data_IF_280334780413
#
_entry.id   IF_280334780413
#
_cell.length_a   1.000
_cell.length_b   1.000
_cell.length_c   1.000
_cell.angle_alpha   90.00
_cell.angle_beta   90.00
_cell.angle_gamma   90.00
#
_symmetry.space_group_name_H-M   'P 1'
#
loop_
_entity.id
_entity.type
_entity.pdbx_description
1 polymer ?
#
# COMPACT_ATOMS: atom_id res chain seq x y z
N UNK A 1 -8.72 11.54 50.50
CA UNK A 1 -8.40 13.27 50.37
C UNK A 1 -7.53 13.24 49.03
N UNK A 2 -6.49 13.20 49.08
CA UNK A 2 -5.35 13.60 47.95
C UNK A 2 -5.76 12.38 46.51
N UNK A 3 -6.05 11.42 47.38
CA UNK A 3 -6.17 10.07 45.77
C UNK A 3 -7.73 10.63 45.16
N UNK A 4 -8.81 11.06 45.23
CA UNK A 4 -10.04 11.65 44.41
C UNK A 4 -9.89 12.95 43.51
N UNK A 5 -9.15 13.61 44.02
CA UNK A 5 -8.85 15.07 43.16
C UNK A 5 -7.84 13.99 41.81
N UNK A 6 -6.42 13.50 41.93
CA UNK A 6 -6.20 12.49 41.21
C UNK A 6 -7.32 11.75 40.13
N UNK A 7 -7.98 11.17 40.44
CA UNK A 7 -8.52 10.37 39.30
C UNK A 7 -9.68 11.27 38.63
N UNK A 8 -9.79 12.50 39.14
CA UNK A 8 -10.68 13.39 38.26
C UNK A 8 -9.85 14.14 37.55
N UNK A 9 -8.76 14.58 37.41
CA UNK A 9 -8.35 15.03 36.84
C UNK A 9 -7.66 13.68 35.66
N UNK A 10 -7.56 13.09 36.41
CA UNK A 10 -7.28 11.75 34.84
C UNK A 10 -8.33 11.76 34.15
N UNK A 11 -9.73 11.68 34.22
CA UNK A 11 -11.00 11.33 34.08
C UNK A 11 -11.24 13.05 32.25
N UNK A 12 -10.50 13.79 33.15
CA UNK A 12 -10.62 14.93 32.92
C UNK A 12 -9.52 15.47 31.60
N UNK A 13 -8.68 14.39 31.74
CA UNK A 13 -7.60 14.33 30.50
C UNK A 13 -8.00 13.28 29.29
N UNK A 14 -8.75 12.00 29.76
CA UNK A 14 -9.17 10.70 28.89
C UNK A 14 -10.61 11.88 28.03
N UNK A 15 -11.25 12.51 28.70
CA UNK A 15 -12.35 13.19 27.76
C UNK A 15 -11.93 14.12 27.06
N UNK A 16 -11.25 15.00 27.27
CA UNK A 16 -9.98 15.78 26.63
C UNK A 16 -9.38 15.13 25.05
N UNK A 17 -8.84 14.20 25.79
CA UNK A 17 -8.05 13.05 24.58
C UNK A 17 -8.95 12.29 23.62
N UNK A 18 -9.98 11.73 24.01
CA UNK A 18 -10.70 11.52 23.58
C UNK A 18 -11.77 12.21 22.02
N UNK A 19 -11.99 13.66 22.89
CA UNK A 19 -12.54 14.64 22.13
C UNK A 19 -11.52 15.14 20.63
N UNK A 20 -10.38 15.17 21.15
CA UNK A 20 -9.74 15.14 20.02
C UNK A 20 -8.98 14.67 19.27
N UNK A 21 -8.89 13.38 19.60
CA UNK A 21 -8.88 11.67 18.62
C UNK A 21 -10.39 11.89 17.62
N UNK A 22 -11.35 11.93 18.17
CA UNK A 22 -12.71 12.17 17.83
C UNK A 22 -12.49 13.17 16.65
N UNK A 23 -12.14 14.32 16.66
CA UNK A 23 -11.61 15.28 15.78
C UNK A 23 -10.97 14.93 14.69
N UNK A 24 -9.82 14.49 14.97
CA UNK A 24 -8.56 13.94 14.40
C UNK A 24 -9.00 12.79 13.09
N UNK A 25 -9.73 11.74 13.75
CA UNK A 25 -10.27 10.94 13.07
C UNK A 25 -11.17 11.24 12.00
N UNK A 26 -11.14 12.19 11.25
CA UNK A 26 -11.93 12.52 10.28
C UNK A 26 -11.72 11.70 9.15
N UNK A 27 -12.82 10.88 8.88
CA UNK A 27 -13.34 9.79 7.86
C UNK A 27 -12.51 10.27 6.51
N UNK A 28 -12.89 11.22 6.01
CA UNK A 28 -12.08 12.24 4.93
C UNK A 28 -10.85 12.03 4.78
N UNK A 29 -9.92 11.96 5.92
CA UNK A 29 -8.34 12.10 6.15
C UNK A 29 -8.40 10.49 5.68
N UNK A 30 -8.67 9.80 6.24
CA UNK A 30 -8.32 8.20 5.96
C UNK A 30 -8.87 7.98 4.51
N UNK A 31 -9.50 8.24 3.95
CA UNK A 31 -10.20 8.12 2.46
C UNK A 31 -8.97 8.77 1.88
N UNK A 32 -8.30 9.97 2.03
CA UNK A 32 -8.03 10.79 0.61
C UNK A 32 -6.02 9.59 1.55
N UNK A 33 -5.87 9.59 2.49
CA UNK A 33 -4.33 8.63 2.74
C UNK A 33 -4.70 7.35 2.12
N UNK A 34 -6.11 7.03 2.11
CA UNK A 34 -5.98 5.40 1.67
C UNK A 34 -6.20 5.22 -0.12
N UNK A 35 -6.78 6.36 -0.84
CA UNK A 35 -6.37 6.83 -2.46
C UNK A 35 -4.75 7.02 -2.38
N UNK A 36 -4.31 7.96 -1.81
CA UNK A 36 -2.66 8.23 -2.32
C UNK A 36 -2.07 6.45 -1.54
N UNK A 37 -2.22 6.03 -1.41
CA UNK A 37 -1.00 5.00 -0.86
C UNK A 37 -2.05 3.90 -1.76
N UNK A 38 -3.22 3.50 -1.92
CA UNK A 38 -3.45 3.18 -3.04
C UNK A 38 -3.08 2.71 -4.66
N UNK A 39 -2.93 4.41 -4.71
CA UNK A 39 -2.67 4.62 -5.92
C UNK A 39 -0.82 4.65 -6.09
N UNK A 40 0.06 4.92 -5.37
CA UNK A 40 0.89 4.52 -5.02
C UNK A 40 1.58 3.36 -5.16
N UNK A 41 0.64 2.40 -4.40
CA UNK A 41 0.89 1.01 -4.45
C UNK A 41 0.50 0.41 -6.08
N UNK A 42 -0.49 0.66 -6.42
CA UNK A 42 -0.61 -0.08 -8.03
C UNK A 42 0.51 0.58 -9.17
N UNK A 43 1.02 1.87 -9.14
CA UNK A 43 1.87 2.34 -9.78
C UNK A 43 3.60 1.55 -9.19
N UNK A 44 3.43 1.88 -8.25
CA UNK A 44 4.48 1.27 -7.94
C UNK A 44 4.97 -0.41 -8.12
N UNK A 45 4.12 -0.84 -7.93
CA UNK A 45 3.94 -2.53 -8.44
C UNK A 45 3.96 -3.12 -9.72
N UNK A 46 3.01 -2.20 -10.47
CA UNK A 46 3.62 -1.83 -11.94
C UNK A 46 5.07 -1.75 -12.48
N UNK A 47 5.37 -0.91 -12.27
CA UNK A 47 6.91 -0.47 -12.47
C UNK A 47 7.85 -1.73 -11.96
N UNK A 48 7.92 -2.36 -10.55
CA UNK A 48 8.63 -3.27 -10.01
C UNK A 48 7.90 -4.37 -10.56
N UNK A 49 7.30 -4.83 -11.17
CA UNK A 49 6.53 -6.40 -11.64
C UNK A 49 7.56 -5.98 -13.27
N UNK A 50 7.66 -4.50 -13.64
CA UNK A 50 8.13 -4.59 -14.96
C UNK A 50 9.32 -5.08 -15.59
N UNK A 51 10.59 -3.75 -13.83
CA UNK A 51 11.22 -4.51 -13.85
C UNK A 51 12.33 -5.74 -13.26
N UNK A 52 11.09 -6.45 -12.30
CA UNK A 52 11.34 -7.75 -12.43
C UNK A 52 11.71 -8.69 -13.96
N UNK A 53 10.10 -8.58 -14.37
CA UNK A 53 10.43 -9.11 -15.53
C UNK A 53 11.24 -9.15 -16.59
N UNK A 54 12.18 -7.93 -16.75
CA UNK A 54 13.46 -7.51 -17.20
C UNK A 54 14.14 -8.18 -17.43
N UNK A 55 14.26 -7.64 -15.51
CA UNK A 55 16.02 -8.77 -15.13
C UNK A 55 16.06 -10.28 -15.64
N UNK A 56 14.55 -10.82 -15.21
CA UNK A 56 14.25 -12.51 -14.61
C UNK A 56 13.89 -12.56 -16.20
N UNK A 57 13.79 -12.06 -17.57
CA UNK A 57 13.90 -12.37 -19.09
C UNK A 57 14.45 -13.29 -19.07
N UNK A 58 16.15 -12.78 -19.27
CA UNK A 58 16.96 -14.62 -19.23
C UNK A 58 16.58 -15.51 -18.90
N UNK A 59 16.03 -16.22 -17.74
CA UNK A 59 15.77 -17.05 -17.27
C UNK A 59 14.36 -17.70 -17.71
N UNK A 60 13.36 -16.73 -18.00
CA UNK A 60 11.97 -16.97 -18.59
C UNK A 60 12.61 -17.35 -20.14
N UNK A 61 13.30 -16.71 -20.71
CA UNK A 61 13.62 -17.53 -22.09
C UNK A 61 14.13 -18.61 -22.04
N UNK A 62 14.87 -19.54 -21.69
CA UNK A 62 15.47 -20.68 -21.03
C UNK A 62 14.26 -21.83 -21.02
N UNK A 63 12.87 -21.10 -20.54
CA UNK A 63 11.74 -22.03 -20.14
C UNK A 63 10.91 -22.31 -21.60
N UNK A 64 11.00 -23.77 -22.31
CA UNK A 64 10.55 -24.09 -23.55
C UNK A 64 9.69 -23.19 -24.32
N UNK A 65 8.68 -23.58 -23.28
CA UNK A 65 7.41 -22.82 -23.37
C UNK A 65 7.12 -21.88 -23.78
N UNK A 66 8.28 -20.70 -23.50
CA UNK A 66 8.10 -18.99 -23.41
C UNK A 66 8.74 -19.07 -24.77
N UNK A 67 10.04 -19.24 -24.72
CA UNK A 67 10.48 -19.77 -25.74
C UNK A 67 9.91 -19.60 -27.40
N UNK A 68 9.25 -21.08 -26.80
CA UNK A 68 7.98 -21.50 -28.36
C UNK A 68 6.74 -20.36 -29.03
N UNK A 69 6.31 -19.75 -27.85
CA UNK A 69 5.46 -18.66 -28.05
C UNK A 69 6.06 -17.45 -28.68
N UNK A 70 7.78 -17.20 -28.25
CA UNK A 70 8.11 -15.77 -28.84
C UNK A 70 8.29 -16.35 -30.12
N UNK A 71 9.24 -17.55 -30.31
CA UNK A 71 9.31 -18.03 -31.75
C UNK A 71 8.43 -18.11 -32.92
N UNK A 72 7.29 -18.42 -32.17
CA UNK A 72 5.93 -18.32 -32.89
C UNK A 72 5.91 -16.98 -33.07
N UNK A 73 5.58 -16.31 -32.25
CA UNK A 73 5.02 -14.80 -32.13
C UNK A 73 6.07 -13.90 -33.46
N UNK A 74 7.44 -14.48 -33.34
CA UNK A 74 8.42 -13.97 -34.58
C UNK A 74 7.57 -14.52 -36.02
N UNK A 75 7.52 -15.57 -35.98
CA UNK A 75 7.15 -16.11 -37.77
C UNK A 75 5.88 -15.28 -37.97
N UNK A 76 5.02 -14.78 -37.23
CA UNK A 76 3.87 -14.21 -37.65
C UNK A 76 4.01 -12.55 -37.96
N UNK A 77 4.83 -12.20 -37.47
CA UNK A 77 6.08 -10.77 -37.88
C UNK A 77 6.38 -10.68 -39.32
N UNK A 78 7.08 -11.39 -39.55
CA UNK A 78 7.82 -11.72 -40.53
C UNK A 78 7.07 -12.25 -41.64
#
# INVERSE_FOLDING_TARGET
MVTEDQHEKIIEQLVLLNRQVAKTNSFSRMLVIGIMYGIGFVIGSAIIATLALGFFAPWFAEIPWVRSSFETGNSIVQ
#
